data_IF_602888350844
#
_entry.id   IF_602888350844
#
_cell.length_a   1.000
_cell.length_b   1.000
_cell.length_c   1.000
_cell.angle_alpha   90.00
_cell.angle_beta   90.00
_cell.angle_gamma   90.00
#
_symmetry.space_group_name_H-M   'P 1'
#
loop_
_entity.id
_entity.type
_entity.pdbx_description
1 polymer ?
#
# COMPACT_ATOMS: atom_id res chain seq x y z
N UNK A 1 5.58 7.42 -29.80
CA UNK A 1 5.70 8.53 -28.68
C UNK A 1 6.32 7.89 -27.66
N UNK A 2 7.84 8.55 -27.31
CA UNK A 2 8.78 8.40 -26.34
C UNK A 2 8.73 8.52 -25.12
N UNK A 3 8.34 7.20 -24.33
CA UNK A 3 8.20 7.84 -22.90
C UNK A 3 9.63 8.76 -22.81
N UNK A 4 9.78 9.63 -22.11
CA UNK A 4 10.26 10.32 -21.28
C UNK A 4 10.52 9.66 -20.08
N UNK A 5 11.60 9.31 -19.72
CA UNK A 5 12.01 8.57 -18.22
C UNK A 5 11.28 9.64 -17.16
N UNK A 6 10.48 9.28 -16.81
CA UNK A 6 10.19 10.07 -15.74
C UNK A 6 10.80 9.65 -14.54
N UNK A 7 11.74 10.45 -14.04
CA UNK A 7 13.12 9.94 -12.54
C UNK A 7 12.24 9.47 -11.90
N UNK A 8 13.06 8.63 -10.85
CA UNK A 8 12.67 7.75 -9.75
C UNK A 8 11.54 8.93 -8.74
N UNK A 9 10.57 8.07 -7.94
CA UNK A 9 9.66 8.94 -7.42
C UNK A 9 9.11 7.70 -5.79
N UNK A 10 8.59 8.12 -5.13
CA UNK A 10 8.44 7.71 -3.87
C UNK A 10 7.63 6.69 -4.21
N UNK A 11 6.87 6.17 -4.98
CA UNK A 11 6.28 4.49 -5.54
C UNK A 11 7.43 3.53 -5.75
N UNK A 12 8.28 4.10 -6.20
CA UNK A 12 9.59 3.25 -6.74
C UNK A 12 10.60 2.89 -5.27
N UNK A 13 10.34 3.82 -4.18
CA UNK A 13 10.77 3.40 -3.40
C UNK A 13 9.83 2.32 -2.61
N UNK A 14 8.76 2.88 -2.37
CA UNK A 14 7.46 1.59 -2.07
C UNK A 14 8.06 0.17 -2.59
N UNK A 15 7.85 0.18 -3.82
CA UNK A 15 8.29 -1.26 -4.39
C UNK A 15 9.21 -1.43 -4.37
N UNK A 16 10.01 -1.04 -3.97
CA UNK A 16 11.94 -1.49 -3.78
C UNK A 16 11.52 -2.09 -1.69
N UNK A 17 10.87 -1.56 -1.13
CA UNK A 17 10.84 -1.78 0.23
C UNK A 17 9.62 -2.85 0.19
N UNK A 18 8.90 -3.20 -1.16
CA UNK A 18 7.96 -4.66 -1.07
C UNK A 18 8.99 -6.08 -1.39
N UNK A 19 10.07 -5.59 -2.35
CA UNK A 19 10.63 -6.72 -2.57
C UNK A 19 12.19 -6.88 -1.93
N UNK A 20 12.07 -6.02 -0.81
CA UNK A 20 13.02 -6.36 0.51
C UNK A 20 12.54 -7.07 1.72
N UNK A 21 11.31 -6.49 1.46
CA UNK A 21 10.05 -7.28 2.18
C UNK A 21 9.82 -8.86 2.18
N UNK A 22 10.02 -9.41 0.81
CA UNK A 22 9.68 -10.84 0.28
C UNK A 22 7.96 -10.60 0.15
N UNK A 23 7.72 -9.66 -0.54
CA UNK A 23 6.08 -9.45 -0.83
C UNK A 23 6.48 -9.66 -2.36
N UNK A 24 4.98 -10.45 -2.85
CA UNK A 24 5.58 -11.19 -4.27
C UNK A 24 4.02 -10.89 -4.45
N UNK A 25 3.17 -10.60 -4.60
CA UNK A 25 2.00 -9.96 -4.86
C UNK A 25 1.40 -8.88 -4.04
N UNK A 26 0.68 -7.62 -4.89
CA UNK A 26 -0.54 -6.70 -5.32
C UNK A 26 -1.56 -6.92 -5.19
N UNK A 27 -2.74 -6.65 -4.89
CA UNK A 27 -4.01 -6.64 -5.24
C UNK A 27 -4.50 -5.08 -4.93
N UNK A 28 -5.34 -4.84 -5.98
CA UNK A 28 -6.24 -3.82 -5.40
C UNK A 28 -6.52 -3.14 -7.17
N UNK A 29 -7.67 -2.60 -7.15
CA UNK A 29 -8.46 -1.73 -8.03
C UNK A 29 -7.31 -0.54 -8.54
N UNK A 30 -6.66 -1.01 -10.41
CA UNK A 30 -6.07 0.35 -10.74
C UNK A 30 -6.96 1.00 -11.51
N UNK A 31 -6.54 2.73 -10.35
CA UNK A 31 -7.39 3.73 -10.21
C UNK A 31 -6.23 4.81 -10.46
N UNK A 32 -6.92 6.00 -10.03
CA UNK A 32 -6.30 7.43 -9.66
C UNK A 32 -5.99 7.18 -8.37
N UNK A 33 -4.04 7.54 -7.78
CA UNK A 33 -3.49 7.48 -9.13
C UNK A 33 -2.74 6.05 -9.39
N UNK A 34 -2.80 6.07 -10.88
CA UNK A 34 -1.77 4.66 -10.92
C UNK A 34 -0.65 4.31 -10.81
N UNK A 35 0.01 5.20 -10.06
CA UNK A 35 1.43 5.13 -9.90
C UNK A 35 1.63 3.92 -9.09
N UNK A 36 1.34 3.16 -8.06
CA UNK A 36 1.99 2.15 -7.71
C UNK A 36 2.16 0.97 -8.88
N UNK A 37 1.22 0.91 -9.60
CA UNK A 37 1.37 0.00 -10.78
C UNK A 37 2.07 0.53 -11.65
N UNK A 38 2.58 2.12 -12.57
CA UNK A 38 3.28 2.02 -13.22
C UNK A 38 4.78 1.79 -12.44
N UNK A 39 4.94 1.85 -11.11
CA UNK A 39 6.29 1.91 -10.70
C UNK A 39 6.73 0.40 -10.54
N UNK A 40 5.69 -0.20 -10.37
CA UNK A 40 5.64 -2.45 -10.37
C UNK A 40 6.07 -2.33 -11.77
N UNK A 41 5.23 -1.93 -13.00
CA UNK A 41 5.74 -2.21 -14.14
C UNK A 41 6.79 -1.88 -14.77
N UNK A 42 7.76 -0.43 -14.72
CA UNK A 42 9.24 -0.07 -14.52
C UNK A 42 10.21 -0.70 -13.88
N UNK A 43 9.90 -1.17 -12.68
CA UNK A 43 10.70 -2.43 -12.28
C UNK A 43 11.46 -3.55 -12.77
N UNK A 44 12.73 -3.67 -13.16
CA UNK A 44 13.04 -4.85 -13.61
C UNK A 44 13.94 -5.88 -13.00
N UNK A 45 13.80 -5.37 -11.51
CA UNK A 45 13.87 -6.58 -10.72
C UNK A 45 12.78 -8.04 -10.58
N UNK A 46 13.63 -8.90 -11.11
CA UNK A 46 12.91 -10.34 -11.16
C UNK A 46 12.05 -10.39 -9.90
N UNK A 47 12.56 -9.86 -8.63
CA UNK A 47 11.49 -10.30 -7.54
C UNK A 47 10.02 -9.48 -7.35
N UNK A 48 10.03 -8.12 -8.18
CA UNK A 48 8.82 -7.48 -8.51
C UNK A 48 7.61 -8.08 -8.23
N UNK A 49 6.84 -7.49 -7.12
CA UNK A 49 6.01 -8.33 -6.85
C UNK A 49 4.85 -8.31 -8.16
N UNK A 50 4.23 -9.27 -8.19
CA UNK A 50 3.38 -9.24 -9.67
C UNK A 50 1.51 -8.21 -8.98
N UNK A 51 1.33 -7.53 -10.36
CA UNK A 51 0.14 -6.90 -9.58
C UNK A 51 -0.59 -7.60 -10.36
N UNK A 52 -1.94 -7.73 -9.22
CA UNK A 52 -2.96 -8.77 -9.47
C UNK A 52 -4.05 -7.28 -9.43
N UNK A 53 -5.27 -7.22 -10.82
CA UNK A 53 -5.99 -6.65 -10.88
C UNK A 53 -6.84 -7.12 -10.46
N UNK A 54 -7.99 -5.69 -9.24
CA UNK A 54 -9.32 -6.43 -9.15
C UNK A 54 -10.37 -5.61 -9.98
N UNK A 55 -11.97 -6.06 -9.48
CA UNK A 55 -12.98 -4.63 -10.12
C UNK A 55 -13.09 -3.95 -8.65
N UNK A 56 -13.41 -4.45 -7.65
CA UNK A 56 -13.74 -3.95 -6.13
C UNK A 56 -12.82 -4.24 -5.17
N UNK A 57 -12.36 -2.87 -4.65
CA UNK A 57 -11.10 -3.42 -3.87
C UNK A 57 -11.35 -4.47 -2.33
N UNK A 58 -12.48 -4.60 -2.12
CA UNK A 58 -12.91 -5.51 -1.02
C UNK A 58 -12.36 -6.90 -1.51
N UNK A 59 -12.66 -7.34 -2.54
CA UNK A 59 -12.04 -8.51 -3.20
C UNK A 59 -10.46 -8.44 -3.20
N UNK A 60 -9.53 -7.28 -3.27
CA UNK A 60 -8.49 -7.34 -3.29
C UNK A 60 -7.84 -7.33 -1.92
N UNK A 61 -8.69 -7.48 -0.81
CA UNK A 61 -8.19 -7.51 0.75
C UNK A 61 -8.20 -8.71 1.00
N UNK A 62 -9.65 -9.30 0.16
CA UNK A 62 -9.45 -10.60 0.78
C UNK A 62 -8.90 -11.75 -0.08
N UNK A 63 -8.26 -11.61 -1.18
CA UNK A 63 -7.09 -12.14 -2.08
C UNK A 63 -6.08 -12.16 -1.35
N UNK A 64 -5.49 -10.69 -0.87
CA UNK A 64 -4.24 -10.84 -0.11
C UNK A 64 -4.07 -11.67 1.03
N UNK A 65 -5.45 -11.66 1.89
CA UNK A 65 -5.86 -12.58 3.36
C UNK A 65 -5.98 -13.90 3.11
N UNK A 66 -7.01 -14.68 1.92
CA UNK A 66 -6.26 -15.69 1.41
C UNK A 66 -4.87 -16.20 0.97
N UNK A 67 -4.08 -15.11 0.19
CA UNK A 67 -2.90 -15.68 -0.37
C UNK A 67 -1.74 -16.09 0.97
N UNK A 68 -2.14 -15.07 2.01
CA UNK A 68 -1.49 -15.45 3.42
C UNK A 68 -1.70 -16.36 3.79
N UNK A 69 -2.74 -16.93 4.22
CA UNK A 69 -3.32 -18.22 4.80
C UNK A 69 -3.10 -19.55 3.86
N UNK A 70 -2.91 -18.88 2.45
CA UNK A 70 -2.70 -20.25 1.87
C UNK A 70 -1.25 -20.94 1.80
N UNK A 71 -0.05 -19.42 1.45
CA UNK A 71 1.06 -19.67 1.34
C UNK A 71 1.91 -19.81 2.78
N UNK A 72 1.22 -18.62 3.58
CA UNK A 72 2.33 -18.57 4.70
C UNK A 72 2.93 -17.09 4.75
N UNK A 73 2.79 -16.27 3.38
CA UNK A 73 3.83 -15.45 2.94
C UNK A 73 2.61 -14.17 2.88
N UNK A 74 3.28 -13.19 3.30
CA UNK A 74 2.70 -11.72 3.58
C UNK A 74 2.12 -11.26 2.09
N UNK A 75 0.79 -10.60 1.60
CA UNK A 75 0.58 -10.42 0.94
C UNK A 75 0.13 -8.94 1.20
N UNK A 76 0.44 -7.99 -0.45
CA UNK A 76 0.07 -6.23 -0.33
C UNK A 76 -1.37 -6.20 -0.75
N UNK A 77 -2.46 -4.94 -0.36
CA UNK A 77 -3.90 -5.10 -1.17
C UNK A 77 -3.14 -3.61 -1.10
N UNK A 78 -3.96 -2.93 -1.98
CA UNK A 78 -3.93 -1.42 -2.62
C UNK A 78 -5.25 -0.82 -2.54
N UNK A 79 -5.29 0.27 -2.13
CA UNK A 79 -6.99 1.51 -2.38
C UNK A 79 -6.54 2.63 -2.45
N UNK A 80 -7.26 3.29 -3.52
CA UNK A 80 -7.61 4.69 -3.82
C UNK A 80 -8.03 5.51 -2.92
N UNK A 81 -7.61 6.83 -2.86
CA UNK A 81 -8.41 7.45 -1.88
C UNK A 81 -9.44 7.54 -1.49
N UNK A 82 -10.24 7.73 0.03
CA UNK A 82 -11.17 8.15 0.28
C UNK A 82 -12.03 6.34 0.22
N UNK A 83 -13.45 6.10 -0.80
CA UNK A 83 -14.32 4.93 -1.45
C UNK A 83 -13.36 3.71 -1.81
N UNK A 84 -11.68 4.07 -1.59
CA UNK A 84 -11.28 2.76 -2.16
C UNK A 84 -10.08 2.14 -1.02
N UNK A 85 -9.86 3.17 -0.21
CA UNK A 85 -9.69 3.20 1.25
C UNK A 85 -10.60 2.04 1.99
N UNK A 86 -11.95 2.84 2.09
CA UNK A 86 -12.47 2.39 2.76
C UNK A 86 -13.31 1.02 2.12
N UNK A 87 -13.65 0.59 1.23
CA UNK A 87 -13.60 -0.55 0.38
C UNK A 87 -13.04 -1.96 1.13
N UNK A 88 -11.69 -1.47 1.36
CA UNK A 88 -10.58 -2.60 1.86
C UNK A 88 -11.14 -3.26 3.46
N UNK A 89 -12.22 -2.68 4.26
CA UNK A 89 -12.45 -2.42 5.90
C UNK A 89 -13.09 -3.51 5.80
N UNK A 90 -13.65 -4.26 4.90
CA UNK A 90 -14.45 -5.81 5.27
C UNK A 90 -13.24 -6.82 5.58
N UNK A 91 -11.86 -6.92 4.18
CA UNK A 91 -11.35 -7.85 4.25
C UNK A 91 -10.08 -7.45 5.03
N UNK A 92 -9.78 -6.27 5.78
CA UNK A 92 -8.83 -5.58 6.61
C UNK A 92 -9.32 -6.71 7.90
N UNK A 93 -10.35 -6.44 8.34
CA UNK A 93 -11.58 -6.88 9.74
C UNK A 93 -11.51 -8.10 9.70
N UNK A 94 -11.68 -8.98 8.44
CA UNK A 94 -11.50 -10.30 8.68
C UNK A 94 -9.97 -10.67 8.93
N UNK A 95 -8.99 -9.82 8.20
CA UNK A 95 -7.54 -10.54 8.11
C UNK A 95 -7.12 -10.40 9.70
N UNK A 96 -7.81 -9.02 10.57
CA UNK A 96 -7.50 -8.95 11.72
C UNK A 96 -7.94 -9.98 12.93
N UNK A 97 -9.41 -10.11 12.30
CA UNK A 97 -10.09 -10.89 13.41
C UNK A 97 -8.74 -12.52 13.47
N UNK A 98 -8.88 -12.97 12.30
CA UNK A 98 -8.55 -13.91 11.79
C UNK A 98 -6.81 -14.18 11.74
N UNK A 99 -6.30 -13.03 12.69
CA UNK A 99 -4.78 -13.33 12.76
C UNK A 99 -3.66 -13.05 11.43
N UNK A 100 -4.21 -12.97 10.19
CA UNK A 100 -3.93 -13.33 9.32
C UNK A 100 -2.51 -12.02 8.81
N UNK A 101 -1.38 -12.17 8.48
CA UNK A 101 -0.76 -10.85 8.14
C UNK A 101 -0.64 -10.36 6.48
N UNK A 102 -0.83 -8.97 6.67
CA UNK A 102 -1.16 -8.62 5.73
C UNK A 102 -0.35 -7.07 5.50
N UNK A 103 0.08 -6.38 4.63
CA UNK A 103 0.34 -4.95 4.31
C UNK A 103 -0.65 -4.10 3.33
N UNK A 104 -1.24 -3.58 4.01
CA UNK A 104 -2.12 -2.59 3.39
C UNK A 104 -1.74 -1.20 2.99
N UNK A 105 -1.73 -0.68 1.94
CA UNK A 105 -1.39 0.70 0.91
C UNK A 105 -2.39 1.31 0.75
N UNK A 106 -2.71 1.91 1.24
CA UNK A 106 -3.76 3.57 0.85
C UNK A 106 -2.85 4.89 0.54
N UNK A 107 -3.20 5.85 -0.16
CA UNK A 107 -3.15 6.83 -0.40
C UNK A 107 -4.21 8.15 0.04
N UNK A 108 -4.00 9.11 0.49
CA UNK A 108 -4.25 10.19 0.55
C UNK A 108 -3.78 11.32 -0.31
N UNK A 109 -5.01 12.54 -0.42
CA UNK A 109 -4.20 13.68 -0.60
C UNK A 109 -2.94 14.74 -0.62
N UNK A 110 -2.49 15.42 -1.13
CA UNK A 110 -1.31 15.87 -0.72
C UNK A 110 -1.99 16.51 0.44
N UNK A 111 -0.58 16.82 1.35
CA UNK A 111 -0.81 17.14 2.98
C UNK A 111 -1.25 18.63 2.92
N UNK A 112 -0.70 19.54 1.27
CA UNK A 112 -0.93 21.22 1.64
C UNK A 112 -2.23 21.11 1.31
N UNK A 113 -3.12 20.24 1.11
CA UNK A 113 -4.89 20.77 0.77
C UNK A 113 -5.28 19.98 1.95
N UNK A 114 -4.72 18.88 3.08
CA UNK A 114 -5.26 18.48 4.15
C UNK A 114 -6.03 19.36 4.64
N UNK A 115 -7.58 19.00 4.84
CA UNK A 115 -8.71 19.90 5.41
C UNK A 115 -9.01 20.68 4.68
N UNK A 116 -9.31 20.89 3.12
CA UNK A 116 -9.75 21.70 2.66
C UNK A 116 -10.38 21.47 1.34
N UNK A 117 -11.00 20.20 1.85
CA UNK A 117 -12.17 19.33 0.90
C UNK A 117 -11.53 18.47 -0.09
N UNK A 118 -9.75 18.39 -0.22
CA UNK A 118 -9.56 17.75 -1.55
C UNK A 118 -10.37 16.24 -2.04
N UNK A 119 -10.22 16.11 -2.98
CA UNK A 119 -11.30 14.81 -3.51
C UNK A 119 -10.56 13.52 -2.73
N UNK A 120 -11.78 13.45 -2.74
CA UNK A 120 -11.89 12.10 -1.87
C UNK A 120 -10.87 12.09 -0.54
N UNK A 121 -10.93 13.37 0.15
CA UNK A 121 -10.25 13.52 1.39
C UNK A 121 -10.81 12.67 2.39
N UNK A 122 -10.37 11.46 3.64
CA UNK A 122 -10.89 11.13 4.50
C UNK A 122 -10.02 10.59 5.59
N UNK A 123 -10.64 10.45 6.69
CA UNK A 123 -9.67 10.20 8.16
C UNK A 123 -9.95 8.84 7.20
N UNK A 124 -8.27 7.97 6.82
CA UNK A 124 -8.27 6.67 6.85
C UNK A 124 -7.79 6.23 8.00
N UNK A 125 -6.62 6.87 8.72
CA UNK A 125 -5.79 6.14 9.93
C UNK A 125 -7.28 5.87 10.92
N UNK A 126 -8.10 7.41 11.27
CA UNK A 126 -9.17 7.14 11.83
C UNK A 126 -10.05 5.94 11.44
N UNK A 127 -10.29 5.45 10.70
CA UNK A 127 -11.21 4.45 10.17
C UNK A 127 -10.63 2.85 10.29
N UNK A 128 -9.20 2.70 9.91
CA UNK A 128 -8.34 1.70 10.18
C UNK A 128 -7.32 1.48 11.44
N UNK A 129 -6.95 2.04 12.16
CA UNK A 129 -6.50 2.04 13.55
C UNK A 129 -7.15 0.91 14.70
N UNK A 130 -8.55 0.87 14.58
CA UNK A 130 -9.52 -0.24 15.37
C UNK A 130 -9.56 -1.45 14.79
N UNK A 131 -8.97 -2.16 13.45
CA UNK A 131 -8.62 -2.99 12.99
C UNK A 131 -7.50 -3.30 12.02
N UNK A 132 -6.19 -2.66 12.99
CA UNK A 132 -4.63 -3.11 12.03
C UNK A 132 -4.18 -2.88 13.70
N UNK A 133 -3.06 -3.53 13.17
CA UNK A 133 -1.99 -3.59 14.42
C UNK A 133 -1.42 -2.14 14.41
N UNK A 134 -1.34 -1.38 13.75
CA UNK A 134 -0.46 -0.10 13.39
C UNK A 134 -1.17 0.64 12.13
N UNK A 135 -1.27 1.71 12.11
CA UNK A 135 -1.83 2.35 11.09
C UNK A 135 -0.83 3.75 10.95
N UNK A 136 -0.42 4.16 9.98
CA UNK A 136 0.87 5.32 10.37
C UNK A 136 0.53 5.75 8.88
N UNK A 137 0.57 7.13 8.60
CA UNK A 137 1.13 7.70 7.48
C UNK A 137 2.55 8.19 7.32
N UNK A 138 3.35 8.08 6.18
CA UNK A 138 4.22 8.32 5.46
C UNK A 138 4.64 10.06 5.51
N UNK A 139 5.85 10.29 6.42
CA UNK A 139 5.73 11.50 6.60
C UNK A 139 7.29 12.26 5.40
N UNK A 140 7.43 11.60 5.01
CA UNK A 140 8.66 12.10 4.10
C UNK A 140 9.51 10.58 2.83
N UNK A 141 9.54 11.10 1.57
CA UNK A 141 10.08 10.11 0.78
C UNK A 141 11.33 9.52 1.33
N UNK A 142 12.33 9.58 2.55
CA UNK A 142 13.39 8.90 2.86
C UNK A 142 12.88 7.88 3.97
N UNK A 143 11.57 8.47 4.53
CA UNK A 143 11.35 6.90 5.54
C UNK A 143 10.57 5.74 4.82
N UNK A 144 9.77 6.46 3.66
CA UNK A 144 9.27 4.76 2.55
C UNK A 144 9.58 3.37 3.19
N UNK A 145 11.04 3.73 2.70
CA UNK A 145 11.46 2.19 3.02
C UNK A 145 11.71 1.49 4.14
N UNK A 146 12.12 2.84 5.15
CA UNK A 146 11.70 2.16 6.62
C UNK A 146 10.40 1.80 7.06
N UNK A 147 9.19 2.29 6.69
CA UNK A 147 7.79 2.34 6.98
C UNK A 147 7.72 1.11 6.89
N UNK A 148 7.50 1.18 5.17
CA UNK A 148 7.39 -0.40 4.51
C UNK A 148 8.00 -1.62 5.24
N UNK A 149 9.37 -1.67 5.56
CA UNK A 149 9.96 -2.45 6.89
C UNK A 149 9.16 -2.85 7.67
N UNK A 150 9.22 -1.87 8.85
CA UNK A 150 8.24 -1.46 10.08
C UNK A 150 7.33 -2.32 9.72
N UNK A 151 6.05 -1.91 9.17
CA UNK A 151 5.15 -2.76 8.61
C UNK A 151 4.73 -4.30 8.17
N UNK A 152 5.41 -4.61 7.29
CA UNK A 152 5.77 -5.32 7.03
C UNK A 152 6.56 -6.73 8.38
N UNK A 153 7.31 -6.11 9.31
CA UNK A 153 7.91 -7.00 10.19
C UNK A 153 6.76 -7.13 11.66
N UNK A 154 6.02 -5.82 11.36
CA UNK A 154 4.92 -5.79 12.28
C UNK A 154 3.74 -6.73 11.90
N UNK A 155 3.02 -6.99 10.53
CA UNK A 155 2.00 -7.44 10.68
C UNK A 155 2.68 -8.98 10.83
N UNK A 156 3.77 -9.60 10.93
CA UNK A 156 4.50 -11.02 11.04
C UNK A 156 4.75 -11.34 12.55
N UNK A 157 5.16 -10.06 13.30
CA UNK A 157 5.62 -10.47 14.87
C UNK A 157 4.25 -10.60 15.73
N UNK A 158 4.53 -11.40 16.77
CA UNK A 158 3.41 -11.52 18.01
C UNK A 158 2.45 -11.98 17.24
N UNK A 159 1.41 -11.50 17.70
CA UNK A 159 -0.14 -11.85 17.16
C UNK A 159 -0.10 -11.13 15.56
N UNK A 160 -0.32 -12.15 14.62
CA UNK A 160 -0.04 -11.67 13.16
C UNK A 160 -1.57 -10.73 12.66
N UNK A 161 -1.37 -9.84 12.03
CA UNK A 161 -2.24 -9.20 11.43
C UNK A 161 -1.80 -8.10 10.56
N UNK A 162 -2.98 -7.41 9.95
CA UNK A 162 -2.62 -6.66 8.86
C UNK A 162 -2.69 -5.22 9.74
N UNK A 163 -1.65 -4.26 8.90
CA UNK A 163 -0.65 -3.27 9.10
C UNK A 163 -1.16 -2.55 7.86
N UNK A 164 -1.64 -1.06 7.88
CA UNK A 164 -2.11 0.43 7.05
C UNK A 164 -0.69 0.97 6.79
N UNK A 165 -0.67 1.11 5.62
CA UNK A 165 0.37 1.90 5.50
C UNK A 165 -0.24 3.06 4.61
N UNK A 166 -0.22 4.46 4.91
CA UNK A 166 -0.64 5.61 3.92
C UNK A 166 0.29 6.46 3.51
N UNK A 167 0.34 6.98 1.98
CA UNK A 167 1.08 7.30 1.56
C UNK A 167 0.60 8.97 1.31
N UNK A 168 0.67 10.39 1.40
CA UNK A 168 0.35 11.52 0.93
C UNK A 168 0.93 11.63 -0.59
N UNK A 169 0.02 12.32 -1.32
CA UNK A 169 0.67 11.88 -2.49
C UNK A 169 1.70 13.42 -3.16
N UNK A 170 2.07 13.95 -2.21
CA UNK A 170 3.37 14.91 -2.23
C UNK A 170 4.41 14.17 -1.52
N UNK A 171 4.40 13.16 -1.15
CA UNK A 171 5.19 12.42 -0.86
C UNK A 171 5.73 11.16 -1.58
N UNK A 172 4.50 10.79 -2.44
CA UNK A 172 4.18 9.37 -3.08
C UNK A 172 4.75 9.97 -4.37
N UNK A 173 5.07 11.26 -4.70
CA UNK A 173 5.07 11.94 -6.17
C UNK A 173 6.50 12.68 -6.17
N UNK A 174 6.96 12.55 -5.26
CA UNK A 174 8.45 12.90 -4.46
C UNK A 174 9.47 13.06 -5.33
N UNK A 175 10.55 13.82 -6.35
CA UNK A 175 11.52 13.33 -6.97
C UNK A 175 12.36 12.53 -5.88
N UNK A 176 12.91 11.51 -6.58
CA UNK A 176 13.69 10.71 -5.63
C UNK A 176 14.88 10.60 -5.83
N UNK A 177 16.05 10.40 -5.75
CA UNK A 177 17.60 10.22 -6.47
C UNK A 177 17.45 9.16 -7.23
N UNK A 178 17.90 9.31 -8.26
CA UNK A 178 17.88 7.62 -9.14
C UNK A 178 19.26 6.97 -8.43
N UNK A 179 19.48 6.04 -7.87
CA UNK A 179 20.47 5.05 -7.37
C UNK A 179 20.95 3.89 -8.21
#
# INVERSE_FOLDING_TARGET
>A
MAHTASGSNGWDLVVRGLIAEGITVVFGLPGDPKHLYDALSRSDDPATPAAVGVRYETSGAFMAMAHARVTGETAACFGCPGPGVANLVPGILEAYSGCTPMLVLGVRASRQTDGMGAFQETDHIGMLRPITKWATTVETPEKIGWTIRRAAHLAKTGKPGPVYVELPADVAFASVPSM
#
